data_IF_137453371903
#
_entry.id   IF_137453371903
#
_cell.length_a   1.000
_cell.length_b   1.000
_cell.length_c   1.000
_cell.angle_alpha   90.00
_cell.angle_beta   90.00
_cell.angle_gamma   90.00
#
_symmetry.space_group_name_H-M   'P 1'
#
loop_
_entity.id
_entity.type
_entity.pdbx_description
1 polymer ?
#
# COMPACT_ATOMS: atom_id res chain seq x y z
N UNK A 1 -27.22 -16.17 0.45
CA UNK A 1 -25.90 -17.09 -0.24
C UNK A 1 -24.86 -17.23 1.19
N UNK A 2 -25.73 -18.64 1.69
CA UNK A 2 -25.61 -19.29 2.69
C UNK A 2 -24.29 -19.71 3.00
N UNK A 3 -23.43 -19.40 4.08
CA UNK A 3 -22.36 -19.41 4.08
C UNK A 3 -22.05 -20.65 5.50
N UNK A 4 -21.91 -21.70 5.14
CA UNK A 4 -21.08 -22.75 5.91
C UNK A 4 -20.07 -23.97 5.08
N UNK A 5 -19.06 -23.80 4.92
CA UNK A 5 -17.82 -23.93 4.36
C UNK A 5 -17.42 -24.92 4.81
N UNK A 6 -17.22 -25.85 5.02
CA UNK A 6 -16.78 -26.95 6.20
C UNK A 6 -14.93 -27.43 5.09
N UNK A 7 -14.67 -26.76 4.35
CA UNK A 7 -13.36 -26.76 3.84
C UNK A 7 -12.28 -25.28 3.67
N UNK A 8 -10.88 -25.23 4.35
CA UNK A 8 -10.49 -23.94 3.72
C UNK A 8 -10.62 -23.54 2.43
N UNK A 9 -10.86 -22.31 2.55
CA UNK A 9 -11.44 -21.70 1.00
C UNK A 9 -10.24 -21.82 0.28
N UNK A 10 -10.04 -21.58 -1.12
CA UNK A 10 -8.97 -21.27 -1.87
C UNK A 10 -8.33 -19.74 -1.74
N UNK A 11 -7.34 -18.95 -1.95
CA UNK A 11 -7.17 -17.74 -2.40
C UNK A 11 -8.49 -17.49 -3.59
N UNK A 12 -8.17 -18.02 -4.66
CA UNK A 12 -8.95 -16.99 -5.83
C UNK A 12 -10.28 -17.31 -5.22
N UNK A 13 -11.01 -18.36 -4.13
CA UNK A 13 -12.54 -18.55 -3.96
C UNK A 13 -12.42 -16.98 -2.88
N UNK A 14 -11.68 -16.71 -2.41
CA UNK A 14 -11.69 -15.14 -1.02
C UNK A 14 -11.68 -13.72 -2.05
N UNK A 15 -10.91 -14.22 -2.90
CA UNK A 15 -10.27 -12.98 -4.06
C UNK A 15 -12.10 -12.66 -4.23
N UNK A 16 -12.62 -13.42 -5.00
CA UNK A 16 -13.93 -13.71 -6.10
C UNK A 16 -15.14 -12.99 -5.30
N UNK A 17 -15.25 -13.72 -3.88
CA UNK A 17 -16.10 -13.42 -2.84
C UNK A 17 -15.83 -11.33 -2.27
N UNK A 18 -14.36 -11.10 -2.21
CA UNK A 18 -14.46 -10.08 -2.24
C UNK A 18 -14.63 -8.86 -3.65
N UNK A 19 -14.27 -9.60 -4.40
CA UNK A 19 -14.81 -8.71 -5.20
C UNK A 19 -16.49 -8.65 -6.22
N UNK A 20 -17.42 -9.63 -5.53
CA UNK A 20 -18.48 -10.06 -5.48
C UNK A 20 -19.31 -9.49 -4.35
N UNK A 21 -18.65 -8.92 -3.41
CA UNK A 21 -18.58 -7.97 -2.23
C UNK A 21 -18.90 -6.05 -2.42
N UNK A 22 -18.05 -6.22 -3.10
CA UNK A 22 -17.20 -4.64 -3.69
C UNK A 22 -18.28 -3.56 -4.05
N UNK A 23 -19.59 -4.25 -5.49
CA UNK A 23 -20.28 -3.26 -5.31
C UNK A 23 -21.26 -2.81 -4.13
N UNK A 24 -21.85 -3.99 -3.29
CA UNK A 24 -22.41 -3.76 -1.78
C UNK A 24 -21.96 -2.70 -1.32
N UNK A 25 -20.25 -2.87 -0.67
CA UNK A 25 -19.49 -1.48 -0.38
C UNK A 25 -19.89 -0.60 -0.55
N UNK A 26 -19.57 -0.26 -2.03
CA UNK A 26 -19.82 0.98 -2.97
C UNK A 26 -21.04 1.58 -2.06
N UNK A 27 -22.26 0.98 -2.29
CA UNK A 27 -23.84 1.70 -2.29
C UNK A 27 -23.68 2.16 -0.50
N UNK A 28 -22.88 1.15 0.37
CA UNK A 28 -22.97 1.70 1.58
C UNK A 28 -22.17 3.09 2.04
N UNK A 29 -20.87 3.15 0.82
CA UNK A 29 -19.81 4.01 1.11
C UNK A 29 -20.29 5.09 1.87
N UNK A 30 -21.72 5.56 1.21
CA UNK A 30 -22.20 7.05 1.63
C UNK A 30 -22.73 6.69 2.93
N UNK A 31 -23.11 5.57 3.59
CA UNK A 31 -23.95 5.18 4.78
C UNK A 31 -22.34 5.56 5.96
N UNK A 32 -21.26 4.70 5.38
CA UNK A 32 -20.23 4.96 6.16
C UNK A 32 -19.72 6.01 6.58
N UNK A 33 -19.53 6.94 5.78
CA UNK A 33 -18.95 8.34 5.79
C UNK A 33 -19.85 9.43 6.81
N UNK A 34 -21.33 8.97 6.74
CA UNK A 34 -21.78 9.27 7.66
C UNK A 34 -22.13 9.25 9.02
N UNK A 35 -21.89 7.70 8.94
CA UNK A 35 -21.73 7.29 10.55
C UNK A 35 -20.41 7.52 10.98
N UNK A 36 -19.31 7.82 10.15
CA UNK A 36 -17.98 7.93 10.81
C UNK A 36 -17.31 6.30 11.41
N UNK A 37 -18.15 5.51 11.27
CA UNK A 37 -17.59 4.36 11.30
C UNK A 37 -18.69 3.35 10.10
N UNK A 38 -18.12 2.35 10.06
CA UNK A 38 -18.22 1.29 9.55
C UNK A 38 -20.29 0.87 9.55
N UNK A 39 -21.06 0.45 8.47
CA UNK A 39 -21.90 0.07 9.06
C UNK A 39 -21.74 -1.55 9.13
N UNK A 40 -22.99 -1.72 10.60
CA UNK A 40 -22.40 -2.97 11.18
C UNK A 40 -22.38 -4.17 9.89
N UNK A 41 -23.34 -3.74 9.07
CA UNK A 41 -23.83 -4.74 7.66
C UNK A 41 -22.73 -5.30 7.53
N UNK A 42 -21.86 -4.66 7.17
CA UNK A 42 -20.53 -4.64 6.25
C UNK A 42 -19.58 -5.75 7.12
N UNK A 43 -19.54 -4.87 8.22
CA UNK A 43 -18.39 -5.81 9.35
C UNK A 43 -19.12 -7.64 9.40
N UNK A 44 -20.58 -7.61 9.17
CA UNK A 44 -21.54 -9.05 9.30
C UNK A 44 -20.70 -9.49 8.70
N UNK A 45 -20.98 -9.27 7.14
CA UNK A 45 -20.94 -9.71 5.88
C UNK A 45 -18.86 -10.23 5.76
N UNK A 46 -17.73 -8.94 6.44
CA UNK A 46 -17.07 -9.67 6.74
C UNK A 46 -16.63 -11.03 7.31
N UNK A 47 -17.04 -10.62 8.64
CA UNK A 47 -17.09 -12.04 9.35
C UNK A 47 -17.61 -13.68 8.81
N UNK A 48 -18.86 -13.32 7.80
CA UNK A 48 -19.44 -14.31 7.18
C UNK A 48 -18.78 -14.70 6.08
N UNK A 49 -18.31 -14.08 5.42
CA UNK A 49 -17.47 -14.66 4.22
C UNK A 49 -15.84 -15.03 4.36
N UNK A 50 -15.36 -15.11 5.99
CA UNK A 50 -14.41 -15.42 6.57
C UNK A 50 -13.26 -15.05 6.05
N UNK A 51 -13.41 -13.25 5.97
CA UNK A 51 -12.18 -12.19 5.77
C UNK A 51 -11.43 -12.20 7.19
N UNK A 52 -11.68 -11.89 7.94
CA UNK A 52 -10.96 -12.39 9.34
C UNK A 52 -10.42 -13.31 10.02
N UNK A 53 -10.37 -14.69 9.20
CA UNK A 53 -10.65 -15.86 9.52
C UNK A 53 -9.09 -16.38 8.36
N UNK A 54 -8.39 -15.46 7.54
CA UNK A 54 -7.34 -15.43 6.71
C UNK A 54 -6.12 -15.76 6.83
N UNK A 55 -5.86 -14.67 8.25
CA UNK A 55 -4.56 -14.88 8.56
C UNK A 55 -4.29 -15.71 9.84
N UNK A 56 -5.65 -15.63 10.77
CA UNK A 56 -5.38 -16.22 11.80
C UNK A 56 -5.00 -17.86 12.21
N UNK A 57 -4.51 -17.99 13.00
CA UNK A 57 -3.83 -19.74 13.26
C UNK A 57 -5.06 -20.47 13.02
N UNK A 58 -4.62 -21.49 12.34
CA UNK A 58 -5.96 -22.90 12.73
C UNK A 58 -5.75 -23.10 13.62
N UNK A 59 -5.52 -23.28 14.63
CA UNK A 59 -5.70 -23.92 15.95
C UNK A 59 -6.24 -22.70 16.67
N UNK A 60 -7.07 -21.97 16.39
CA UNK A 60 -8.08 -20.94 16.79
C UNK A 60 -9.27 -21.14 15.68
N UNK A 61 -9.26 -21.83 14.89
CA UNK A 61 -10.05 -22.07 13.43
C UNK A 61 -10.35 -21.24 12.59
N UNK A 62 -9.35 -20.43 12.46
CA UNK A 62 -8.49 -19.54 11.09
C UNK A 62 -8.21 -20.07 9.88
N UNK A 63 -7.72 -19.56 9.47
CA UNK A 63 -6.87 -20.44 7.68
C UNK A 63 -5.83 -20.72 7.86
N UNK A 64 -4.70 -19.63 8.66
CA UNK A 64 -3.37 -19.55 8.68
C UNK A 64 -2.56 -19.38 7.05
N UNK A 65 -3.36 -18.64 5.92
CA UNK A 65 -3.00 -18.60 4.86
C UNK A 65 -1.82 -17.65 4.64
N UNK A 66 -0.76 -17.25 4.31
CA UNK A 66 0.07 -16.36 3.49
C UNK A 66 -0.22 -15.02 3.61
N UNK A 67 -0.12 -13.65 4.45
CA UNK A 67 -0.53 -12.67 4.82
C UNK A 67 -0.67 -11.85 3.71
N UNK A 68 -0.02 -12.05 2.37
CA UNK A 68 -0.12 -11.12 1.42
C UNK A 68 -1.68 -11.42 0.87
N UNK A 69 -2.27 -12.30 1.31
CA UNK A 69 -3.97 -12.47 1.09
C UNK A 69 -4.49 -11.49 1.35
N UNK A 70 -3.92 -10.67 2.61
CA UNK A 70 -5.16 -9.03 2.95
C UNK A 70 -5.02 -8.82 1.94
N UNK A 71 -3.70 -8.25 1.30
CA UNK A 71 -3.45 -7.36 0.59
C UNK A 71 -4.41 -7.32 -0.93
N UNK A 72 -4.52 -8.78 -1.76
CA UNK A 72 -5.33 -9.29 -2.65
C UNK A 72 -6.78 -8.89 -2.27
N UNK A 73 -7.36 -9.35 -1.13
CA UNK A 73 -8.66 -8.68 -0.13
C UNK A 73 -8.98 -7.08 -0.67
N UNK A 74 -7.77 -6.28 -0.28
CA UNK A 74 -7.99 -4.92 -0.25
C UNK A 74 -7.88 -4.68 -0.95
N UNK A 75 -7.13 -4.84 -2.37
CA UNK A 75 -7.77 -4.49 -3.33
C UNK A 75 -8.78 -4.61 -4.44
N UNK A 76 -9.28 -5.44 -3.99
CA UNK A 76 -10.91 -5.97 -4.65
C UNK A 76 -11.65 -5.14 -3.70
N UNK A 77 -11.69 -5.13 -2.11
CA UNK A 77 -12.89 -4.66 -1.36
C UNK A 77 -12.36 -3.14 -1.58
N UNK A 78 -11.00 -2.35 -1.93
CA UNK A 78 -11.52 -0.87 -2.39
C UNK A 78 -11.46 -0.37 -3.33
N UNK A 79 -11.84 -1.11 -4.20
CA UNK A 79 -12.94 -0.63 -5.28
C UNK A 79 -14.30 -0.18 -5.39
N UNK A 80 -14.76 -0.92 -4.31
CA UNK A 80 -15.94 -0.36 -3.79
C UNK A 80 -15.98 0.63 -2.40
N UNK A 81 -15.43 0.66 -1.39
CA UNK A 81 -15.30 1.31 -0.50
C UNK A 81 -13.61 1.45 0.15
N UNK A 82 -12.75 2.72 0.10
CA UNK A 82 -11.79 2.59 0.68
C UNK A 82 -11.63 2.20 2.23
N UNK A 83 -12.06 2.84 2.74
CA UNK A 83 -12.45 2.60 4.42
C UNK A 83 -13.06 1.43 4.58
N UNK A 84 -13.57 0.73 3.96
CA UNK A 84 -13.47 -0.92 4.05
C UNK A 84 -12.61 -1.52 4.19
N UNK A 85 -11.59 -1.42 3.22
CA UNK A 85 -10.54 -1.98 2.99
C UNK A 85 -9.70 -1.78 3.82
N UNK A 86 -9.42 -0.72 4.44
CA UNK A 86 -8.73 0.02 5.46
C UNK A 86 -8.79 -0.42 6.48
N UNK A 87 -9.86 -0.58 6.96
CA UNK A 87 -10.53 -1.50 8.38
C UNK A 87 -10.52 -3.06 8.06
N UNK A 88 -10.52 -3.60 6.98
CA UNK A 88 -10.18 -4.68 6.94
C UNK A 88 -9.18 -5.22 7.10
N UNK A 89 -8.15 -4.47 6.60
CA UNK A 89 -6.48 -4.82 6.55
C UNK A 89 -6.11 -4.09 8.02
N UNK A 90 -6.21 -3.37 8.48
CA UNK A 90 -5.76 -3.05 9.82
C UNK A 90 -6.18 -3.85 10.45
N UNK A 91 -7.52 -4.67 10.66
CA UNK A 91 -8.08 -5.36 11.62
C UNK A 91 -7.36 -7.20 10.98
N UNK A 92 -7.26 -7.18 10.11
CA UNK A 92 -6.03 -8.54 9.75
C UNK A 92 -5.14 -8.39 9.98
N UNK A 93 -4.36 -7.59 9.71
CA UNK A 93 -2.45 -7.60 9.76
C UNK A 93 -2.44 -7.40 11.53
N UNK A 94 -3.45 -7.19 12.06
CA UNK A 94 -3.41 -7.58 14.22
C UNK A 94 -3.57 -8.99 14.57
N UNK A 95 -4.44 -9.36 13.44
CA UNK A 95 -4.88 -10.78 13.75
C UNK A 95 -3.63 -11.66 13.59
N UNK A 96 -2.67 -11.06 12.25
CA UNK A 96 -1.56 -11.57 12.24
C UNK A 96 -0.60 -11.35 13.27
N UNK A 97 -0.56 -10.10 13.75
CA UNK A 97 0.56 -9.68 14.65
C UNK A 97 0.13 -10.89 15.88
N UNK A 98 -0.91 -10.74 16.21
CA UNK A 98 -1.66 -11.77 17.83
C UNK A 98 -0.79 -12.77 17.55
N UNK A 99 -0.49 -13.83 16.44
CA UNK A 99 0.04 -15.04 16.15
C UNK A 99 1.57 -14.73 16.71
N UNK A 100 2.17 -13.70 17.08
CA UNK A 100 3.58 -13.27 16.97
C UNK A 100 3.61 -13.24 19.23
N UNK A 101 2.63 -12.66 19.25
CA UNK A 101 2.50 -12.43 20.72
C UNK A 101 2.84 -14.33 21.49
N UNK A 102 2.53 -14.05 22.80
CA UNK A 102 2.89 -15.39 23.75
C UNK A 102 1.89 -16.16 23.50
N UNK A 103 1.88 -17.59 23.50
CA UNK A 103 1.06 -18.45 23.27
C UNK A 103 -0.44 -17.88 24.52
N UNK A 104 -0.22 -17.72 25.47
CA UNK A 104 -1.07 -17.15 26.36
C UNK A 104 -1.73 -15.88 25.88
N UNK A 105 -1.52 -15.01 25.66
CA UNK A 105 -2.10 -13.77 25.08
C UNK A 105 -2.88 -14.04 23.85
N UNK A 106 -2.68 -15.10 23.10
CA UNK A 106 -3.69 -15.56 22.12
C UNK A 106 -4.51 -16.21 22.50
N UNK A 107 -3.99 -16.85 23.78
CA UNK A 107 -5.70 -17.41 24.51
C UNK A 107 -6.89 -17.00 25.05
N UNK A 108 -6.12 -15.76 25.68
CA UNK A 108 -7.21 -15.15 25.71
C UNK A 108 -7.65 -14.02 24.98
N UNK A 109 -7.54 -13.41 24.05
CA UNK A 109 -8.16 -13.44 22.70
C UNK A 109 -9.23 -14.23 22.11
N UNK A 110 -8.95 -15.22 21.58
CA UNK A 110 -9.59 -16.42 20.76
C UNK A 110 -9.76 -17.62 21.26
N UNK A 111 -9.36 -18.47 22.57
CA UNK A 111 -9.78 -19.92 22.77
C UNK A 111 -11.19 -19.41 23.12
N UNK A 112 -12.10 -18.47 23.61
CA UNK A 112 -13.11 -18.70 23.63
C UNK A 112 -13.73 -17.29 22.34
N UNK A 113 -13.27 -17.12 22.17
CA UNK A 113 -13.88 -15.77 21.44
C UNK A 113 -13.19 -15.96 20.14
N UNK A 114 -13.29 -16.79 19.17
CA UNK A 114 -12.17 -17.11 17.66
C UNK A 114 -12.62 -15.61 16.99
N UNK A 115 -13.66 -15.42 17.18
CA UNK A 115 -14.05 -14.06 15.93
C UNK A 115 -13.57 -12.63 16.26
N UNK A 116 -12.98 -12.53 17.46
CA UNK A 116 -12.11 -11.52 18.31
C UNK A 116 -11.76 -10.71 17.59
N UNK A 117 -11.81 -9.29 17.10
CA UNK A 117 -11.07 -8.49 16.39
C UNK A 117 -9.56 -7.28 17.62
N UNK A 118 -8.79 -6.90 17.08
CA UNK A 118 -8.11 -6.56 17.93
C UNK A 118 -7.78 -4.91 16.90
N UNK A 119 -8.27 -3.86 17.40
CA UNK A 119 -8.17 -2.15 16.80
C UNK A 119 -6.40 -2.20 17.40
N UNK A 120 -5.89 -0.78 16.80
CA UNK A 120 -4.62 -0.14 17.27
C UNK A 120 -4.01 1.37 17.55
N UNK A 121 -3.57 1.54 18.21
CA UNK A 121 -2.06 2.21 17.28
C UNK A 121 -0.78 2.13 17.67
N UNK A 122 0.23 1.91 16.88
CA UNK A 122 1.14 2.12 17.36
C UNK A 122 2.41 2.83 17.42
N UNK A 123 1.74 4.72 17.61
CA UNK A 123 2.52 5.83 17.76
C UNK A 123 2.74 5.73 19.47
N UNK A 124 4.22 5.85 19.16
CA UNK A 124 4.40 5.47 20.80
C UNK A 124 4.45 6.94 21.99
N UNK A 125 3.78 6.38 22.24
CA UNK A 125 2.89 7.52 23.31
C UNK A 125 2.90 7.24 24.59
N UNK A 126 3.11 5.83 25.00
CA UNK A 126 3.03 5.13 26.36
C UNK A 126 3.73 6.06 27.19
N UNK A 127 3.12 6.12 28.19
CA UNK A 127 3.52 6.64 29.94
C UNK A 127 3.67 4.94 30.30
N UNK A 128 4.57 4.20 30.43
CA UNK A 128 4.72 3.14 31.19
C UNK A 128 5.96 3.28 32.41
N UNK A 129 5.23 2.58 33.32
CA UNK A 129 6.13 2.41 34.91
C UNK A 129 6.32 0.82 34.71
N UNK A 130 7.72 0.78 35.14
CA UNK A 130 7.99 -1.27 35.39
C UNK A 130 7.36 -1.41 36.86
N UNK A 131 6.80 -2.58 36.94
CA UNK A 131 6.20 -2.99 37.90
C UNK A 131 6.58 -4.99 38.25
N UNK A 132 6.39 -5.83 39.32
CA UNK A 132 6.33 -6.67 39.20
C UNK A 132 5.37 -7.51 38.33
N UNK A 133 5.65 -8.53 37.27
CA UNK A 133 6.00 -9.19 36.10
C UNK A 133 5.13 -8.46 35.04
N UNK A 134 5.48 -6.88 35.05
CA UNK A 134 4.23 -6.37 33.66
C UNK A 134 5.00 -5.08 34.00
N UNK A 135 3.81 -3.70 33.10
CA UNK A 135 4.00 -2.62 33.27
C UNK A 135 2.75 -2.03 33.89
N UNK A 136 2.90 -0.90 33.99
CA UNK A 136 1.34 0.64 34.47
C UNK A 136 1.55 1.01 33.19
N UNK A 137 0.38 1.57 32.73
CA UNK A 137 0.28 2.07 31.28
C UNK A 137 -0.98 3.22 30.86
N UNK A 138 -0.60 3.95 30.44
CA UNK A 138 -1.07 5.22 30.72
C UNK A 138 -0.66 6.10 29.46
N UNK A 139 -1.81 6.33 29.04
CA UNK A 139 -1.92 7.50 27.51
C UNK A 139 -2.71 7.55 26.80
N UNK A 140 -2.90 8.43 25.61
CA UNK A 140 -3.91 8.67 24.45
C UNK A 140 -3.08 8.32 22.98
N UNK A 141 -3.66 7.44 22.37
CA UNK A 141 -3.63 7.23 21.32
C UNK A 141 -4.86 7.81 20.02
N UNK A 142 -4.12 8.14 19.20
CA UNK A 142 -5.20 8.47 18.27
C UNK A 142 -5.19 7.63 17.06
N UNK A 143 -5.12 7.58 15.82
CA UNK A 143 -6.10 7.22 14.65
C UNK A 143 -6.48 5.33 15.05
N UNK A 144 -7.05 4.87 15.85
CA UNK A 144 -7.77 3.66 15.87
C UNK A 144 -8.74 3.36 15.29
N UNK A 145 -8.25 2.79 14.16
CA UNK A 145 -9.05 2.34 13.18
C UNK A 145 -10.04 1.52 12.82
N UNK A 146 -11.38 1.11 12.95
CA UNK A 146 -12.62 0.35 13.34
C UNK A 146 -12.49 -0.21 14.81
N UNK A 147 -11.58 0.90 15.87
CA UNK A 147 -12.00 0.60 17.51
C UNK A 147 -13.71 -0.08 17.84
N UNK A 148 -14.40 0.69 17.22
CA UNK A 148 -15.70 0.22 17.35
C UNK A 148 -15.72 -1.31 17.46
N UNK A 149 -15.54 -2.26 17.24
CA UNK A 149 -15.41 -3.54 16.47
C UNK A 149 -14.54 -4.28 17.23
N UNK A 150 -13.86 -3.55 18.13
CA UNK A 150 -12.23 -4.62 18.68
C UNK A 150 -12.85 -4.58 20.12
N UNK A 151 -12.27 -5.72 20.78
CA UNK A 151 -12.31 -6.04 21.93
C UNK A 151 -10.85 -5.63 22.72
N UNK A 152 -9.76 -5.65 21.32
CA UNK A 152 -8.59 -5.60 22.04
C UNK A 152 -8.44 -4.78 21.69
N UNK A 153 -7.11 -3.65 22.51
CA UNK A 153 -6.70 -2.95 21.14
C UNK A 153 -5.06 -2.92 21.39
N UNK A 154 -4.17 -3.03 20.42
CA UNK A 154 -2.41 -2.94 20.40
C UNK A 154 -2.14 -1.34 20.87
N UNK A 155 -1.22 -1.28 22.04
CA UNK A 155 -0.93 0.46 21.76
C UNK A 155 0.63 0.28 21.67
N UNK A 156 1.05 1.55 20.78
CA UNK A 156 2.56 1.12 20.74
C UNK A 156 3.12 1.97 22.00
N UNK A 157 4.50 1.69 22.64
CA UNK A 157 5.20 2.36 23.50
C UNK A 157 6.64 2.22 23.75
N UNK A 158 7.07 2.79 24.71
CA UNK A 158 8.61 2.37 25.19
C UNK A 158 8.52 1.81 26.60
N UNK A 159 9.55 0.04 27.09
CA UNK A 159 9.56 0.07 28.30
C UNK A 159 10.66 0.53 28.67
N UNK A 160 10.81 0.93 29.94
CA UNK A 160 12.16 1.65 30.37
C UNK A 160 12.99 0.12 30.42
N UNK A 161 14.17 0.76 30.27
CA UNK A 161 15.65 -0.72 30.42
C UNK A 161 16.48 0.02 31.21
N UNK A 162 17.36 -0.91 31.85
CA UNK A 162 18.42 -0.44 32.48
C UNK A 162 19.40 0.55 32.13
N UNK A 163 20.15 1.10 33.05
CA UNK A 163 20.47 2.67 32.31
C UNK A 163 21.69 2.03 31.39
N UNK A 164 22.03 3.14 30.41
CA UNK A 164 22.39 2.51 29.37
C UNK A 164 22.54 2.07 27.85
N UNK A 165 20.97 1.30 28.50
CA UNK A 165 20.71 0.57 27.44
C UNK A 165 19.43 1.28 26.55
N UNK A 166 19.24 1.03 25.23
CA UNK A 166 17.93 1.92 24.24
C UNK A 166 16.66 1.64 25.03
N UNK A 167 15.79 2.58 25.08
CA UNK A 167 14.41 2.05 25.59
C UNK A 167 13.91 0.68 24.56
N UNK A 168 12.74 0.04 24.62
CA UNK A 168 12.38 -1.21 24.37
C UNK A 168 11.34 -0.81 23.94
N UNK A 169 10.89 -0.87 22.30
CA UNK A 169 10.00 -0.17 21.89
C UNK A 169 9.10 -1.63 21.83
N UNK A 170 7.72 -1.71 22.43
CA UNK A 170 7.00 -2.94 22.59
C UNK A 170 5.48 -2.19 21.95
N UNK A 171 4.79 -3.48 21.39
CA UNK A 171 3.27 -3.23 21.58
C UNK A 171 2.66 -3.83 22.48
N UNK A 172 1.81 -3.23 23.21
CA UNK A 172 0.83 -3.46 24.31
C UNK A 172 -0.54 -3.99 24.09
N UNK A 173 -1.07 -5.26 24.63
CA UNK A 173 -2.63 -6.02 24.38
C UNK A 173 -3.09 -5.84 25.61
N UNK A 174 -4.40 -4.89 25.16
CA UNK A 174 -5.16 -4.22 26.32
C UNK A 174 -6.37 -4.63 25.85
N UNK A 175 -6.93 -4.83 26.62
CA UNK A 175 -8.91 -5.74 26.46
C UNK A 175 -9.61 -4.42 26.78
N UNK A 176 -10.96 -4.72 26.18
CA UNK A 176 -12.05 -3.60 26.09
C UNK A 176 -12.48 -2.70 27.33
N UNK A 177 -12.28 -3.00 28.37
CA UNK A 177 -12.69 -3.24 29.70
C UNK A 177 -11.82 -1.78 30.36
N UNK A 178 -10.32 -2.11 29.70
CA UNK A 178 -9.53 -1.26 30.13
C UNK A 178 -9.15 -0.13 29.58
N UNK A 179 -9.88 0.47 28.04
CA UNK A 179 -9.63 1.15 27.54
C UNK A 179 -11.07 2.15 27.57
N UNK A 180 -10.82 3.62 27.20
CA UNK A 180 -12.18 4.55 26.48
C UNK A 180 -11.87 4.88 25.04
N UNK A 181 -12.93 4.77 24.10
CA UNK A 181 -12.64 5.21 23.06
C UNK A 181 -13.57 6.84 22.82
N UNK A 182 -13.07 7.44 22.61
CA UNK A 182 -12.90 8.98 22.36
C UNK A 182 -13.02 8.96 21.04
N UNK A 183 -14.40 9.47 20.80
CA UNK A 183 -14.92 9.92 19.60
C UNK A 183 -14.23 11.14 18.94
N UNK A 184 -13.34 11.00 18.55
CA UNK A 184 -12.46 12.60 17.81
C UNK A 184 -12.66 12.29 15.98
N UNK A 185 -13.16 11.48 15.29
CA UNK A 185 -13.10 10.97 14.03
C UNK A 185 -13.83 12.04 13.06
N UNK A 186 -13.06 12.79 13.08
CA UNK A 186 -14.49 14.05 11.96
C UNK A 186 -13.05 14.62 10.91
N UNK A 187 -13.05 14.05 9.71
CA UNK A 187 -12.41 14.24 9.09
C UNK A 187 -12.78 14.18 7.63
N UNK A 188 -12.05 14.47 6.44
CA UNK A 188 -12.30 14.80 5.06
C UNK A 188 -12.58 13.24 4.43
N UNK A 189 -11.52 12.64 4.15
CA UNK A 189 -10.96 11.26 3.78
C UNK A 189 -11.24 9.89 4.88
N UNK A 190 -11.57 8.68 4.24
CA UNK A 190 -11.76 7.42 4.72
C UNK A 190 -12.51 7.73 6.46
N UNK A 191 -13.82 8.53 6.27
CA UNK A 191 -14.49 8.92 7.45
C UNK A 191 -15.05 7.41 7.91
N UNK A 192 -15.39 6.51 7.06
CA UNK A 192 -15.81 5.32 7.85
C UNK A 192 -14.86 4.64 8.36
N UNK A 193 -13.38 4.87 8.16
CA UNK A 193 -12.56 4.05 9.18
C UNK A 193 -13.14 3.89 10.44
N UNK A 194 -13.48 5.20 11.24
CA UNK A 194 -13.55 4.78 12.81
C UNK A 194 -12.65 5.53 13.22
N UNK A 195 -11.67 5.85 12.94
CA UNK A 195 -10.40 5.90 13.43
C UNK A 195 -10.12 6.51 14.76
N UNK A 196 -10.99 6.91 15.93
CA UNK A 196 -10.87 7.47 16.79
C UNK A 196 -9.75 7.22 17.45
N UNK A 197 -9.91 8.01 19.02
CA UNK A 197 -8.77 7.93 20.05
C UNK A 197 -8.83 6.80 21.14
N UNK A 198 -8.12 6.45 22.01
CA UNK A 198 -7.79 5.45 22.54
C UNK A 198 -7.11 5.80 24.16
N UNK A 199 -7.76 5.74 25.00
CA UNK A 199 -7.32 6.54 26.15
C UNK A 199 -7.18 5.35 27.08
N UNK A 200 -6.04 5.06 28.54
CA UNK A 200 -5.63 4.11 28.78
C UNK A 200 -5.07 5.32 30.28
N UNK A 201 -5.50 4.62 31.22
CA UNK A 201 -5.24 5.27 32.76
C UNK A 201 -4.95 4.31 33.95
N UNK A 202 -3.82 3.85 34.07
CA UNK A 202 -3.13 3.66 35.15
C UNK A 202 -3.53 1.86 35.08
N UNK A 203 -3.20 0.97 33.66
CA UNK A 203 -3.33 0.05 33.39
C UNK A 203 -2.57 -1.11 33.76
N UNK A 204 -2.51 -2.20 34.74
CA UNK A 204 -1.54 -3.09 34.42
C UNK A 204 -1.54 -3.77 33.19
N UNK A 205 -0.39 -4.21 32.37
CA UNK A 205 -0.16 -5.05 31.30
C UNK A 205 0.63 -5.80 31.50
N UNK A 206 0.35 -7.43 32.10
CA UNK A 206 1.33 -8.18 32.59
C UNK A 206 2.41 -8.82 30.64
N UNK A 207 3.75 -9.19 31.64
CA UNK A 207 4.59 -9.40 30.48
C UNK A 207 4.09 -10.10 29.42
N UNK A 208 3.40 -11.52 29.07
CA UNK A 208 2.91 -11.83 28.19
C UNK A 208 1.84 -11.33 27.19
N UNK A 209 1.25 -10.26 27.89
CA UNK A 209 0.70 -9.30 26.78
C UNK A 209 1.59 -7.96 26.43
N UNK A 210 2.85 -7.94 25.65
CA UNK A 210 3.79 -7.12 25.40
C UNK A 210 4.51 -8.03 23.85
N UNK A 211 4.48 -7.13 23.27
CA UNK A 211 5.27 -7.93 21.89
C UNK A 211 6.35 -7.07 22.03
N UNK A 212 7.75 -7.12 21.38
CA UNK A 212 9.06 -6.72 21.54
C UNK A 212 9.09 -6.41 19.88
N UNK A 213 9.25 -5.09 19.42
CA UNK A 213 9.75 -4.91 17.86
C UNK A 213 10.59 -5.58 17.55
N UNK A 214 11.78 -5.76 18.36
CA UNK A 214 12.92 -6.36 18.17
C UNK A 214 13.26 -8.14 17.47
N UNK A 215 12.21 -8.61 18.40
CA UNK A 215 11.61 -10.04 18.30
C UNK A 215 11.39 -10.21 16.94
N UNK A 216 10.18 -9.48 16.51
CA UNK A 216 9.68 -8.64 15.55
C UNK A 216 10.73 -9.09 14.19
N UNK A 217 11.71 -8.01 14.13
CA UNK A 217 12.37 -7.87 13.73
C UNK A 217 13.52 -9.10 13.48
N UNK A 218 14.29 -9.82 14.39
CA UNK A 218 14.62 -10.89 14.23
C UNK A 218 13.98 -12.29 14.37
N UNK A 219 12.63 -12.02 13.79
CA UNK A 219 11.71 -13.33 13.35
C UNK A 219 12.23 -14.36 14.31
N UNK A 220 11.90 -13.94 15.68
CA UNK A 220 11.82 -14.91 16.61
C UNK A 220 11.13 -14.71 17.47
N UNK A 221 9.85 -14.88 17.88
CA UNK A 221 8.92 -13.97 18.61
C UNK A 221 8.28 -15.35 19.04
N UNK A 222 7.97 -14.74 20.26
CA UNK A 222 7.51 -16.42 21.26
C UNK A 222 6.57 -16.77 20.61
N UNK A 223 5.30 -16.15 20.47
CA UNK A 223 4.44 -17.07 18.92
C UNK A 223 5.04 -18.21 18.27
N UNK A 224 6.38 -18.01 17.85
CA UNK A 224 6.65 -19.12 16.74
C UNK A 224 6.67 -20.01 17.07
N UNK A 225 6.80 -20.69 18.66
CA UNK A 225 6.79 -21.90 19.32
C UNK A 225 5.51 -23.26 19.16
N UNK A 226 3.94 -22.35 19.12
CA UNK A 226 3.06 -22.67 19.23
C UNK A 226 2.41 -22.44 16.90
N UNK A 227 3.22 -21.64 16.64
CA UNK A 227 2.55 -21.38 15.09
C UNK A 227 3.92 -21.02 14.23
N UNK A 228 4.11 -22.31 14.09
CA UNK A 228 5.72 -22.87 13.23
C UNK A 228 5.60 -23.02 12.07
N UNK A 229 4.02 -22.51 11.47
CA UNK A 229 4.47 -22.23 10.05
C UNK A 229 5.20 -21.24 9.76
N UNK A 230 6.10 -20.91 8.35
CA UNK A 230 6.33 -20.12 8.16
C UNK A 230 6.01 -18.24 7.52
N UNK A 231 5.27 -18.70 7.15
CA UNK A 231 3.60 -17.23 7.72
C UNK A 231 3.91 -16.44 8.75
N UNK A 232 4.47 -16.97 9.60
CA UNK A 232 4.72 -15.88 10.85
C UNK A 232 5.65 -15.93 11.59
N UNK A 233 6.89 -15.74 10.28
CA UNK A 233 8.20 -15.64 10.62
C UNK A 233 8.39 -13.73 9.83
N UNK A 234 7.27 -13.39 8.89
CA UNK A 234 7.30 -12.03 8.39
C UNK A 234 8.31 -11.09 9.18
N UNK A 235 8.54 -10.09 8.87
CA UNK A 235 8.98 -8.86 9.76
C UNK A 235 7.74 -8.22 9.67
N UNK A 236 7.00 -7.90 10.54
CA UNK A 236 5.82 -7.22 11.36
C UNK A 236 5.56 -5.88 9.96
N UNK A 237 7.13 -4.98 10.32
CA UNK A 237 7.10 -4.18 9.43
C UNK A 237 6.43 -3.79 7.81
N UNK A 238 6.99 -5.14 7.26
CA UNK A 238 7.14 -5.72 5.52
C UNK A 238 5.21 -5.15 5.60
N UNK A 239 4.57 -6.15 6.46
CA UNK A 239 3.39 -6.35 6.54
C UNK A 239 2.45 -5.41 6.73
N UNK A 240 2.59 -4.72 7.63
CA UNK A 240 1.64 -3.82 8.08
C UNK A 240 1.62 -2.60 7.36
N UNK A 241 2.87 -1.84 7.14
CA UNK A 241 3.13 -1.03 6.00
C UNK A 241 2.09 -1.20 4.63
N UNK A 242 2.23 -2.56 4.22
CA UNK A 242 1.22 -2.67 2.89
C UNK A 242 -0.01 -3.01 3.58
N UNK A 243 -0.57 -3.40 4.23
CA UNK A 243 -1.58 -3.25 4.83
C UNK A 243 -2.37 -1.74 4.51
N UNK A 244 -1.30 -0.84 5.31
CA UNK A 244 -2.14 0.65 5.06
C UNK A 244 -2.03 1.36 3.93
N UNK A 245 -1.06 0.56 2.86
CA UNK A 245 -1.28 1.42 1.71
C UNK A 245 -1.98 0.49 0.27
N UNK A 246 -2.59 -0.37 0.62
CA UNK A 246 -2.98 -1.09 -0.48
C UNK A 246 -4.38 -0.89 -0.26
N UNK A 247 -5.42 -0.27 0.62
CA UNK A 247 -6.76 0.29 0.47
C UNK A 247 -6.88 1.54 -0.51
N UNK A 248 -5.66 2.14 -0.94
CA UNK A 248 -5.32 3.45 -1.88
C UNK A 248 -5.26 2.92 -3.25
N UNK A 249 -4.57 1.58 -3.44
CA UNK A 249 -4.46 1.22 -4.72
C UNK A 249 -5.73 1.16 -5.30
N UNK A 250 -6.44 -0.11 -4.31
CA UNK A 250 -7.89 -0.44 -4.55
C UNK A 250 -9.00 0.32 -4.90
N UNK A 251 -8.94 1.66 -3.93
CA UNK A 251 -9.44 2.55 -4.49
C UNK A 251 -9.51 3.35 -5.81
N UNK A 252 -8.46 3.58 -6.09
CA UNK A 252 -7.93 4.04 -7.12
C UNK A 252 -8.07 3.48 -8.24
N UNK A 253 -8.65 2.23 -8.23
CA UNK A 253 -8.85 1.06 -9.84
C UNK A 253 -10.25 1.23 -9.64
N UNK A 254 -10.82 1.65 -8.05
CA UNK A 254 -12.60 1.85 -7.97
C UNK A 254 -12.76 3.25 -8.51
N UNK A 255 -12.09 4.10 -8.72
CA UNK A 255 -11.99 5.43 -9.27
C UNK A 255 -11.74 5.76 -11.06
N UNK A 256 -10.88 4.49 -11.28
CA UNK A 256 -10.82 4.23 -12.69
C UNK A 256 -12.18 3.39 -13.39
N UNK A 257 -12.70 2.23 -12.78
CA UNK A 257 -13.84 2.07 -12.95
C UNK A 257 -14.95 3.02 -13.08
N UNK A 258 -14.97 3.73 -12.07
CA UNK A 258 -16.12 4.64 -12.01
C UNK A 258 -15.78 5.68 -12.90
N UNK A 259 -14.71 6.07 -13.60
CA UNK A 259 -14.73 6.74 -14.73
C UNK A 259 -15.09 5.98 -15.80
N UNK A 260 -14.61 4.74 -16.39
CA UNK A 260 -14.78 4.36 -17.68
C UNK A 260 -16.47 4.24 -17.83
N UNK A 261 -17.42 4.00 -16.71
CA UNK A 261 -18.68 3.85 -16.17
C UNK A 261 -19.30 5.12 -16.90
N UNK A 262 -18.86 6.26 -15.95
CA UNK A 262 -19.24 7.34 -16.59
C UNK A 262 -19.58 7.77 -18.13
N UNK A 263 -18.48 7.47 -18.73
CA UNK A 263 -17.30 7.85 -19.89
C UNK A 263 -18.58 6.71 -20.87
N UNK A 264 -18.78 6.01 -20.57
CA UNK A 264 -19.72 4.98 -21.66
C UNK A 264 -21.40 6.00 -22.06
N UNK A 265 -21.53 6.72 -20.74
CA UNK A 265 -22.79 7.35 -21.12
C UNK A 265 -22.44 8.64 -21.62
N UNK A 266 -21.66 9.14 -21.29
CA UNK A 266 -21.42 10.92 -21.29
C UNK A 266 -21.49 11.34 -22.63
N UNK A 267 -22.37 12.29 -23.01
CA UNK A 267 -21.97 13.02 -24.60
C UNK A 267 -21.42 14.05 -24.24
N UNK A 268 -20.82 14.63 -25.19
CA UNK A 268 -19.72 16.14 -24.84
C UNK A 268 -20.65 17.10 -25.39
N UNK A 269 -20.87 18.00 -24.14
CA UNK A 269 -21.71 19.10 -25.01
C UNK A 269 -21.56 20.22 -25.80
N UNK A 270 -19.71 20.20 -25.91
CA UNK A 270 -19.12 21.11 -26.72
C UNK A 270 -19.18 20.48 -27.89
N UNK A 271 -18.69 19.08 -28.61
CA UNK A 271 -18.80 18.30 -29.61
C UNK A 271 -20.00 17.39 -29.91
N UNK A 272 -20.82 17.31 -29.42
CA UNK A 272 -22.28 16.00 -29.33
C UNK A 272 -21.62 14.61 -29.79
N UNK A 273 -20.46 15.11 -29.74
CA UNK A 273 -19.70 13.45 -29.68
C UNK A 273 -19.92 12.69 -28.57
N UNK A 274 -20.05 11.31 -28.58
CA UNK A 274 -20.07 10.08 -27.62
C UNK A 274 -18.66 10.42 -27.05
N UNK A 275 -18.37 10.39 -25.31
CA UNK A 275 -17.24 10.40 -24.95
C UNK A 275 -16.42 8.87 -24.60
N UNK A 276 -17.00 8.35 -25.21
CA UNK A 276 -16.62 6.36 -25.15
C UNK A 276 -16.03 6.31 -26.51
N UNK A 277 -16.05 7.49 -27.58
CA UNK A 277 -15.39 7.18 -29.22
C UNK A 277 -14.41 7.93 -28.98
N UNK A 278 -13.74 8.91 -27.59
CA UNK A 278 -12.75 9.49 -27.54
C UNK A 278 -11.53 8.65 -27.46
N UNK A 279 -10.71 8.75 -28.51
CA UNK A 279 -9.11 8.68 -28.56
C UNK A 279 -8.85 8.70 -26.92
N UNK A 280 -8.00 10.15 -26.42
CA UNK A 280 -7.79 10.46 -25.61
C UNK A 280 -8.64 10.15 -24.14
N UNK A 281 -10.15 9.95 -24.25
CA UNK A 281 -10.73 9.22 -22.56
C UNK A 281 -9.86 7.99 -23.21
N UNK A 282 -10.11 6.71 -23.92
CA UNK A 282 -9.41 5.66 -23.45
C UNK A 282 -7.84 5.43 -23.45
N UNK A 283 -7.16 6.53 -23.98
CA UNK A 283 -5.74 6.66 -23.62
C UNK A 283 -5.33 7.02 -21.94
N UNK A 284 -6.31 7.85 -21.38
CA UNK A 284 -6.58 8.29 -20.19
C UNK A 284 -6.80 7.27 -19.00
N UNK A 285 -7.54 6.25 -19.76
CA UNK A 285 -7.72 4.91 -19.17
C UNK A 285 -6.68 4.22 -18.90
N UNK A 286 -6.14 3.94 -20.17
CA UNK A 286 -5.07 3.07 -20.37
C UNK A 286 -3.90 3.08 -19.84
N UNK A 287 -3.33 4.38 -19.09
CA UNK A 287 -2.31 5.11 -18.38
C UNK A 287 -2.96 4.54 -17.51
N UNK A 288 -4.40 5.28 -16.87
CA UNK A 288 -4.54 5.24 -15.51
C UNK A 288 -4.20 3.69 -15.69
N UNK A 289 -4.74 2.60 -15.92
CA UNK A 289 -4.88 0.69 -15.77
C UNK A 289 -3.12 0.67 -15.73
N UNK A 290 -2.21 0.97 -16.35
CA UNK A 290 -1.09 0.61 -16.77
C UNK A 290 -0.06 1.09 -15.01
N UNK A 291 -0.65 2.48 -15.07
CA UNK A 291 0.17 3.03 -13.65
C UNK A 291 -0.30 2.09 -12.48
N UNK A 292 -1.63 1.36 -12.81
CA UNK A 292 -2.40 1.22 -11.48
C UNK A 292 -1.91 -0.87 -11.30
N UNK A 293 -1.91 -0.96 -12.77
CA UNK A 293 -1.54 -2.62 -12.79
C UNK A 293 -0.34 -2.85 -12.10
N UNK A 294 0.78 -1.71 -12.24
CA UNK A 294 1.94 -2.03 -11.94
C UNK A 294 2.87 -1.64 -10.57
N UNK A 295 1.47 -1.49 -9.40
CA UNK A 295 1.55 -1.20 -8.65
C UNK A 295 0.65 -2.85 -7.89
N UNK A 296 0.22 -3.29 -8.48
CA UNK A 296 0.20 -4.67 -7.87
C UNK A 296 0.94 -5.57 -7.99
N UNK A 297 1.92 -5.98 -8.66
CA UNK A 297 3.30 -6.88 -8.32
C UNK A 297 4.17 -6.16 -7.62
N UNK A 298 3.84 -5.08 -7.41
CA UNK A 298 4.72 -4.09 -6.00
C UNK A 298 4.22 -4.36 -4.71
N UNK A 299 2.80 -4.58 -4.73
CA UNK A 299 2.38 -5.28 -3.77
C UNK A 299 2.59 -6.77 -3.51
N UNK A 300 2.98 -7.84 -4.38
CA UNK A 300 3.49 -8.64 -4.38
C UNK A 300 4.77 -9.49 -4.61
N UNK A 301 5.98 -8.31 -4.97
CA UNK A 301 7.25 -8.39 -4.68
C UNK A 301 8.22 -8.53 -3.68
N UNK A 302 7.81 -7.74 -3.12
CA UNK A 302 8.49 -7.95 -2.04
C UNK A 302 8.48 -9.05 -0.92
N UNK A 303 7.56 -10.11 -1.40
CA UNK A 303 7.58 -11.88 -0.30
C UNK A 303 8.52 -12.79 -1.35
N UNK A 304 8.93 -12.40 -2.60
CA UNK A 304 9.73 -13.56 -3.16
C UNK A 304 11.18 -13.36 -2.22
N UNK A 305 11.99 -12.07 -2.04
CA UNK A 305 13.04 -11.81 -1.21
C UNK A 305 12.72 -12.60 0.21
N UNK A 306 11.64 -13.05 0.51
CA UNK A 306 11.52 -13.60 1.85
C UNK A 306 11.78 -14.93 2.41
N UNK A 307 10.92 -15.39 1.19
CA UNK A 307 10.53 -16.76 1.23
C UNK A 307 11.47 -17.79 0.95
N UNK A 308 12.77 -17.07 0.24
CA UNK A 308 13.86 -17.84 0.03
C UNK A 308 14.96 -18.33 0.78
N UNK A 309 14.07 -19.39 1.64
CA UNK A 309 15.28 -19.54 2.75
C UNK A 309 16.38 -20.16 2.69
N UNK A 310 17.12 -20.61 1.69
CA UNK A 310 18.91 -20.27 1.15
C UNK A 310 19.44 -18.71 1.31
N UNK A 311 18.95 -17.81 0.88
CA UNK A 311 18.96 -16.76 0.37
C UNK A 311 19.54 -15.54 2.10
N UNK A 312 18.35 -16.08 3.11
CA UNK A 312 18.47 -15.61 4.15
C UNK A 312 19.32 -15.98 5.06
N UNK A 313 19.69 -17.09 4.95
CA UNK A 313 21.35 -17.33 5.54
C UNK A 313 22.30 -17.29 5.41
N UNK A 314 22.66 -16.58 3.99
CA UNK A 314 23.71 -15.98 3.70
C UNK A 314 23.78 -14.12 4.15
N UNK A 315 22.49 -13.75 4.22
CA UNK A 315 22.50 -12.11 3.83
C UNK A 315 21.82 -11.71 5.32
N UNK A 316 21.97 -12.40 6.47
CA UNK A 316 21.67 -11.72 7.39
C UNK A 316 22.15 -10.87 8.04
N UNK A 317 23.43 -9.71 7.73
CA UNK A 317 24.12 -8.63 8.04
C UNK A 317 23.88 -7.49 7.23
N UNK A 318 23.43 -7.65 5.64
CA UNK A 318 23.38 -6.16 5.25
C UNK A 318 22.32 -5.96 4.51
N UNK A 319 21.46 -6.90 4.26
CA UNK A 319 19.82 -6.68 3.73
C UNK A 319 18.98 -6.00 5.05
N UNK A 320 19.18 -6.06 6.14
CA UNK A 320 18.41 -5.66 7.56
C UNK A 320 18.54 -4.36 7.48
N UNK A 321 19.13 -3.58 6.70
CA UNK A 321 19.64 -1.86 6.89
C UNK A 321 18.75 -1.49 5.69
N UNK A 322 18.96 -1.69 4.47
CA UNK A 322 18.46 -1.69 3.09
C UNK A 322 16.89 -1.27 2.99
N UNK A 323 16.56 -2.77 3.25
CA UNK A 323 14.97 -2.99 3.66
C UNK A 323 14.25 -1.83 4.09
N UNK A 324 14.39 -1.32 5.39
CA UNK A 324 13.92 -0.02 5.62
C UNK A 324 13.40 1.26 4.69
N UNK A 325 14.76 1.45 4.69
CA UNK A 325 14.76 2.24 3.55
C UNK A 325 13.99 2.64 1.96
N UNK A 326 13.91 1.16 1.70
CA UNK A 326 13.19 0.97 0.60
C UNK A 326 11.71 0.72 0.81
N UNK A 327 11.22 0.40 1.87
CA UNK A 327 9.84 0.56 2.29
C UNK A 327 9.13 2.23 2.40
N UNK A 328 9.75 2.91 3.04
CA UNK A 328 9.80 3.87 3.51
C UNK A 328 9.61 4.76 1.69
N UNK A 329 10.68 4.48 0.89
CA UNK A 329 10.75 5.14 -0.90
C UNK A 329 9.35 4.89 -1.63
N UNK A 330 8.84 3.60 -1.02
CA UNK A 330 7.76 3.08 -1.72
C UNK A 330 6.55 3.39 -1.05
N UNK A 331 6.19 3.79 0.40
CA UNK A 331 5.18 4.22 0.82
C UNK A 331 4.79 5.84 0.23
N UNK A 332 6.38 6.66 0.05
CA UNK A 332 6.35 7.83 -0.81
C UNK A 332 6.14 7.59 -2.12
N UNK A 333 6.39 7.36 -2.90
CA UNK A 333 6.05 6.73 -4.54
C UNK A 333 4.51 6.59 -4.47
N UNK A 334 4.13 5.94 -3.79
CA UNK A 334 2.61 5.22 -3.44
C UNK A 334 1.81 6.76 -3.54
N UNK A 335 2.27 7.51 -2.89
CA UNK A 335 1.38 8.69 -2.60
C UNK A 335 1.19 9.77 -3.81
N UNK A 336 2.37 9.69 -4.49
CA UNK A 336 2.78 10.26 -5.63
C UNK A 336 1.88 9.47 -7.22
N UNK A 337 1.88 8.36 -6.85
CA UNK A 337 1.03 8.03 -8.06
C UNK A 337 -0.56 7.66 -7.59
N UNK A 338 -0.97 8.25 -6.55
CA UNK A 338 -2.59 7.98 -6.14
C UNK A 338 -2.45 9.57 -6.55
N UNK A 339 -1.79 10.47 -6.56
CA UNK A 339 -2.05 12.38 -6.98
C UNK A 339 -1.65 12.09 -8.48
N UNK A 340 -0.65 11.37 -9.08
CA UNK A 340 -0.36 11.57 -10.39
C UNK A 340 -1.75 10.39 -11.67
N UNK A 341 -2.34 9.90 -10.97
CA UNK A 341 -3.05 9.25 -11.22
C UNK A 341 -4.53 9.67 -11.16
N UNK A 342 -4.88 10.27 -9.99
CA UNK A 342 -5.85 11.35 -9.87
C UNK A 342 -5.77 12.40 -10.72
N UNK A 343 -4.80 13.53 -10.67
CA UNK A 343 -4.78 14.60 -11.58
C UNK A 343 -4.48 14.14 -13.30
N UNK A 344 -3.98 12.71 -13.93
CA UNK A 344 -4.17 12.47 -15.04
C UNK A 344 -5.69 12.23 -15.13
N UNK A 345 -6.84 11.71 -14.57
CA UNK A 345 -7.81 11.60 -14.74
C UNK A 345 -8.91 13.09 -14.80
N UNK A 346 -8.36 14.06 -13.95
CA UNK A 346 -8.51 15.15 -14.15
C UNK A 346 -8.13 16.27 -15.41
N UNK A 347 -7.09 15.88 -15.59
CA UNK A 347 -6.51 16.41 -16.90
C UNK A 347 -6.77 15.82 -18.29
N UNK A 348 -6.83 14.80 -18.16
CA UNK A 348 -7.20 13.66 -19.43
C UNK A 348 -8.05 14.68 -19.69
N UNK A 349 -9.33 15.39 -19.48
CA UNK A 349 -10.66 15.77 -20.00
C UNK A 349 -9.69 17.32 -20.86
N UNK A 350 -8.28 17.84 -20.31
CA UNK A 350 -7.75 19.39 -21.15
C UNK A 350 -6.65 18.73 -21.74
N UNK A 351 -6.25 17.27 -22.71
CA UNK A 351 -5.25 17.17 -23.43
C UNK A 351 -3.93 18.07 -24.24
N UNK A 352 -2.95 18.60 -23.21
CA UNK A 352 -2.27 18.71 -24.48
C UNK A 352 -1.27 18.16 -25.10
N UNK A 353 -1.22 19.08 -26.57
CA UNK A 353 -0.79 17.48 -27.78
C UNK A 353 0.87 17.30 -27.32
N UNK A 354 1.37 16.49 -28.10
CA UNK A 354 2.63 15.53 -27.43
C UNK A 354 3.35 16.80 -28.88
N UNK A 355 4.59 17.05 -28.58
CA UNK A 355 5.72 18.21 -29.50
C UNK A 355 6.75 16.89 -29.72
N UNK A 356 6.88 16.23 -31.16
CA UNK A 356 7.91 15.63 -31.46
C UNK A 356 9.24 16.57 -31.46
N UNK A 357 10.40 15.10 -31.46
CA UNK A 357 11.45 15.75 -31.17
C UNK A 357 12.12 15.94 -33.08
N UNK A 358 11.25 16.79 -33.16
CA UNK A 358 11.73 16.56 -35.05
C UNK A 358 13.02 17.11 -35.81
N UNK A 359 14.14 17.74 -35.11
CA UNK A 359 14.87 18.27 -35.38
C UNK A 359 16.33 18.47 -34.45
N UNK A 360 15.94 17.84 -32.95
CA UNK A 360 16.92 18.67 -32.05
C UNK A 360 17.58 16.96 -31.25
N UNK A 361 17.80 16.24 -31.98
CA UNK A 361 18.83 14.77 -31.64
C UNK A 361 20.02 14.95 -32.02
N UNK A 362 21.07 15.27 -30.78
CA UNK A 362 22.49 15.83 -30.54
C UNK A 362 23.12 14.15 -30.76
N UNK A 363 24.27 14.11 -30.91
CA UNK A 363 24.81 13.10 -30.81
C UNK A 363 25.02 11.84 -32.02
N UNK A 364 24.42 12.17 -32.58
CA UNK A 364 23.61 11.32 -33.87
C UNK A 364 22.55 9.76 -33.44
N UNK A 365 22.15 10.68 -32.44
CA UNK A 365 20.77 9.80 -32.24
C UNK A 365 19.47 9.70 -33.18
N UNK A 366 19.02 9.12 -33.48
CA UNK A 366 17.65 9.05 -34.03
C UNK A 366 16.49 8.61 -33.65
N UNK A 367 15.22 8.47 -34.31
CA UNK A 367 14.16 7.46 -33.79
C UNK A 367 14.44 5.95 -34.18
N UNK A 368 14.07 4.76 -33.31
CA UNK A 368 14.06 3.50 -33.66
C UNK A 368 14.21 3.17 -34.92
N UNK A 369 12.88 2.75 -35.56
CA UNK A 369 12.30 3.01 -36.46
C UNK A 369 10.15 3.29 -36.42
N UNK A 370 10.52 4.26 -36.92
CA UNK A 370 9.30 5.13 -37.55
C UNK A 370 8.08 4.48 -37.44
N UNK A 371 7.96 3.46 -38.45
CA UNK A 371 6.58 2.37 -39.24
C UNK A 371 6.11 1.83 -37.97
N UNK A 372 7.07 1.23 -36.70
CA UNK A 372 6.39 0.38 -35.56
C UNK A 372 6.35 0.64 -34.28
N UNK A 373 7.20 2.41 -34.13
CA UNK A 373 7.60 2.79 -32.98
C UNK A 373 7.35 3.99 -32.62
N UNK A 374 6.83 4.31 -31.50
CA UNK A 374 6.81 5.83 -31.31
C UNK A 374 7.71 6.58 -31.84
N UNK A 375 7.79 7.67 -32.35
CA UNK A 375 9.02 9.24 -32.33
C UNK A 375 8.97 9.61 -31.13
N UNK A 376 10.49 9.95 -30.41
CA UNK A 376 10.74 10.29 -29.36
C UNK A 376 9.43 11.82 -29.31
N UNK A 377 9.44 12.24 -27.96
CA UNK A 377 8.17 13.17 -27.54
C UNK A 377 7.82 13.64 -26.76
N UNK A 378 7.90 14.71 -26.32
CA UNK A 378 7.57 15.36 -25.05
C UNK A 378 6.11 16.38 -24.73
N UNK A 379 5.61 16.21 -23.79
CA UNK A 379 4.39 16.82 -23.53
C UNK A 379 4.73 17.72 -22.03
N UNK A 380 3.61 18.13 -21.50
CA UNK A 380 3.75 18.86 -19.87
C UNK A 380 2.15 19.04 -19.75
N UNK A 381 1.83 18.06 -18.31
CA UNK A 381 0.92 18.43 -18.03
C UNK A 381 0.83 18.68 -17.29
N UNK A 382 -0.15 19.61 -16.02
CA UNK A 382 0.37 20.65 -14.96
C UNK A 382 1.97 20.30 -14.86
N UNK A 383 2.51 20.41 -13.87
CA UNK A 383 4.04 20.55 -13.48
C UNK A 383 4.78 19.29 -14.45
N UNK A 384 4.08 18.27 -14.37
CA UNK A 384 4.42 17.09 -14.83
C UNK A 384 5.24 17.37 -16.21
N UNK A 385 6.40 16.94 -16.64
CA UNK A 385 7.19 16.41 -18.66
C UNK A 385 6.74 15.05 -18.55
N UNK A 386 6.60 14.71 -19.57
CA UNK A 386 6.40 13.37 -19.80
C UNK A 386 7.21 13.51 -21.33
N UNK A 387 8.14 12.08 -21.35
CA UNK A 387 9.11 11.56 -22.60
C UNK A 387 8.74 10.34 -22.91
N UNK A 388 8.57 10.40 -24.00
CA UNK A 388 8.30 8.96 -24.76
C UNK A 388 9.53 8.45 -25.62
N UNK A 389 9.29 7.17 -26.34
CA UNK A 389 9.82 6.98 -28.05
C UNK A 389 10.83 6.21 -27.58
N UNK A 390 11.64 5.47 -28.93
CA UNK A 390 12.72 4.50 -29.22
C UNK A 390 13.32 5.05 -29.74
N UNK A 391 15.15 5.65 -29.33
CA UNK A 391 16.05 6.03 -30.19
C UNK A 391 17.18 5.02 -30.18
N UNK A 392 17.98 5.15 -31.29
CA UNK A 392 18.92 4.59 -31.69
C UNK A 392 19.99 5.27 -32.03
N UNK A 393 21.21 4.25 -32.04
CA UNK A 393 22.59 4.21 -33.18
C UNK A 393 23.35 5.69 -32.91
N UNK A 394 23.13 6.37 -31.36
CA UNK A 394 23.87 7.40 -31.43
C UNK A 394 24.88 7.19 -30.21
N UNK A 395 26.22 8.24 -30.08
CA UNK A 395 27.14 8.46 -29.12
C UNK A 395 26.76 8.54 -27.81
N UNK A 396 27.03 7.72 -27.04
CA UNK A 396 26.58 8.10 -25.39
C UNK A 396 27.44 9.42 -25.46
N UNK A 397 25.91 10.20 -24.59
CA UNK A 397 25.83 11.75 -24.66
C UNK A 397 24.50 12.17 -24.97
N UNK A 398 24.60 13.49 -24.94
CA UNK A 398 22.95 14.05 -25.00
C UNK A 398 22.20 13.44 -26.19
N UNK A 399 21.22 12.81 -26.14
CA UNK A 399 19.85 12.01 -27.01
C UNK A 399 19.70 13.58 -27.45
N UNK A 400 18.61 14.41 -26.65
CA UNK A 400 18.10 15.71 -27.50
C UNK A 400 18.05 17.11 -25.95
N UNK A 401 17.83 17.82 -26.34
CA UNK A 401 17.79 18.73 -25.16
C UNK A 401 16.08 19.57 -24.59
N UNK A 402 15.51 19.19 -24.01
CA UNK A 402 14.03 20.12 -23.48
C UNK A 402 14.01 21.40 -23.86
N UNK A 403 13.20 22.32 -23.81
CA UNK A 403 12.95 23.74 -23.85
C UNK A 403 12.82 24.34 -22.55
N UNK A 404 12.84 25.53 -22.40
CA UNK A 404 12.52 26.22 -21.46
C UNK A 404 11.20 25.79 -21.18
N UNK A 405 10.58 25.43 -19.69
CA UNK A 405 9.26 25.59 -19.24
C UNK A 405 9.23 23.59 -19.36
N UNK A 406 9.87 23.22 -19.60
CA UNK A 406 10.13 21.59 -19.70
C UNK A 406 10.81 20.94 -18.59
N UNK A 407 12.34 21.63 -18.00
CA UNK A 407 13.30 21.53 -17.58
C UNK A 407 12.92 21.39 -15.80
N UNK A 408 13.96 20.18 -15.24
CA UNK A 408 13.73 20.05 -14.09
C UNK A 408 14.12 21.15 -12.70
N UNK A 409 13.83 20.93 -11.71
CA UNK A 409 14.94 22.42 -10.86
C UNK A 409 16.28 21.34 -10.32
N UNK A 410 15.85 19.91 -10.68
CA UNK A 410 17.54 19.09 -9.89
C UNK A 410 17.67 18.01 -11.01
N UNK A 411 19.16 17.70 -11.07
CA UNK A 411 19.59 16.82 -12.20
C UNK A 411 19.00 15.51 -11.81
N UNK A 412 18.29 14.81 -12.42
CA UNK A 412 17.51 13.97 -12.65
C UNK A 412 17.68 11.83 -13.04
N UNK A 413 17.73 10.82 -12.44
CA UNK A 413 18.33 9.52 -12.89
C UNK A 413 16.95 8.19 -12.99
N UNK A 414 17.04 8.19 -14.47
CA UNK A 414 16.30 6.82 -14.47
C UNK A 414 17.10 5.72 -15.17
N UNK A 415 16.82 4.72 -14.65
CA UNK A 415 16.98 3.22 -15.02
C UNK A 415 16.01 2.93 -16.54
N UNK A 416 16.77 2.89 -17.60
CA UNK A 416 15.91 2.81 -18.92
C UNK A 416 16.51 1.60 -19.56
N UNK A 417 15.68 0.53 -20.36
CA UNK A 417 15.83 -0.53 -21.22
C UNK A 417 16.83 -0.10 -22.58
N UNK A 418 17.78 -0.48 -22.47
CA UNK A 418 18.86 0.05 -23.60
C UNK A 418 19.27 -1.79 -24.19
N UNK A 419 18.77 -1.83 -25.19
CA UNK A 419 19.06 -3.25 -26.47
C UNK A 419 18.71 -4.57 -25.36
N UNK A 420 17.52 -4.68 -24.92
CA UNK A 420 17.36 -5.75 -24.03
C UNK A 420 18.13 -6.07 -22.99
N UNK A 421 18.84 -4.48 -22.24
CA UNK A 421 19.54 -4.64 -21.09
C UNK A 421 19.25 -3.28 -20.23
N UNK A 422 19.47 -3.46 -18.96
CA UNK A 422 19.44 -2.02 -18.17
C UNK A 422 20.50 -0.73 -18.68
N UNK A 423 20.18 0.41 -18.81
CA UNK A 423 20.89 1.52 -19.20
C UNK A 423 20.02 2.40 -18.12
N UNK A 424 21.07 3.40 -18.48
CA UNK A 424 20.69 4.79 -17.72
C UNK A 424 20.29 6.15 -18.26
N UNK A 425 19.87 6.67 -17.93
CA UNK A 425 19.21 7.95 -18.66
C UNK A 425 19.57 9.34 -17.58
N UNK A 426 19.51 10.70 -17.80
CA UNK A 426 19.71 11.58 -16.92
C UNK A 426 19.18 12.56 -17.49
N UNK A 427 18.57 13.34 -16.80
CA UNK A 427 17.49 14.77 -17.01
C UNK A 427 18.19 15.99 -16.44
N UNK A 428 19.07 16.41 -17.14
CA UNK A 428 19.67 18.03 -16.30
C UNK A 428 19.13 18.80 -16.14
N UNK A 429 19.38 19.70 -15.29
CA UNK A 429 18.69 20.96 -15.33
C UNK A 429 18.46 22.31 -15.88
N UNK A 430 19.49 21.77 -17.31
CA UNK A 430 19.85 22.35 -18.55
C UNK A 430 18.40 21.94 -19.35
N UNK A 431 17.76 20.73 -19.03
CA UNK A 431 16.86 20.11 -20.30
C UNK A 431 17.50 18.84 -21.22
N UNK A 432 18.64 18.70 -20.44
CA UNK A 432 19.34 17.90 -21.49
C UNK A 432 19.49 16.41 -21.17
N UNK A 433 19.18 15.78 -22.14
CA UNK A 433 18.39 14.06 -21.30
C UNK A 433 19.63 13.49 -22.46
N UNK A 434 20.10 12.69 -21.36
CA UNK A 434 21.30 11.94 -21.59
C UNK A 434 22.00 10.70 -21.92
N UNK A 435 22.13 9.88 -22.65
CA UNK A 435 22.16 8.51 -22.64
C UNK A 435 23.76 8.58 -21.63
N UNK A 436 23.89 7.53 -20.68
CA UNK A 436 24.83 8.02 -19.86
C UNK A 436 25.81 6.29 -19.77
N UNK A 437 25.24 5.52 -19.83
CA UNK A 437 25.33 3.98 -19.48
C UNK A 437 24.43 3.18 -20.38
N UNK A 438 24.64 2.32 -21.15
CA UNK A 438 24.07 1.14 -21.63
C UNK A 438 23.93 0.89 -23.41
N UNK A 439 23.58 -0.12 -23.84
CA UNK A 439 23.86 -0.07 -25.30
C UNK A 439 23.16 0.81 -26.60
N UNK A 440 23.45 1.23 -27.68
CA UNK A 440 22.95 2.40 -28.34
C UNK A 440 22.52 1.45 -29.21
N UNK A 441 22.40 0.22 -29.11
CA UNK A 441 21.25 -0.37 -30.09
C UNK A 441 19.70 -0.14 -30.65
N UNK A 442 19.39 0.24 -28.97
CA UNK A 442 17.86 1.19 -28.93
C UNK A 442 18.05 1.87 -27.08
N UNK A 443 17.29 2.65 -26.79
CA UNK A 443 16.74 3.18 -25.68
C UNK A 443 15.61 3.32 -25.40
N UNK A 444 15.12 3.35 -24.61
CA UNK A 444 13.40 3.28 -24.26
C UNK A 444 13.32 4.93 -23.38
N UNK A 445 12.68 5.82 -24.03
CA UNK A 445 12.90 6.96 -23.55
C UNK A 445 11.33 7.40 -22.40
N UNK A 446 10.54 6.14 -22.31
CA UNK A 446 9.71 6.77 -21.20
C UNK A 446 9.63 6.85 -19.93
N UNK A 447 10.01 8.42 -19.68
CA UNK A 447 10.47 9.06 -18.21
C UNK A 447 9.73 9.96 -18.31
N UNK A 448 9.80 10.89 -16.61
CA UNK A 448 8.44 11.71 -16.55
C UNK A 448 8.94 12.20 -14.99
N UNK A 449 9.43 13.52 -14.99
CA UNK A 449 9.35 14.47 -13.75
C UNK A 449 8.63 15.90 -13.26
N UNK A 450 8.66 15.86 -12.35
CA UNK A 450 8.20 17.49 -12.28
C UNK A 450 9.24 18.65 -12.35
N UNK A 451 8.42 19.86 -12.87
CA UNK A 451 9.15 21.47 -13.33
C UNK A 451 9.35 22.15 -12.29
N UNK A 452 8.53 21.46 -10.64
CA UNK A 452 8.29 22.27 -9.68
C UNK A 452 8.88 21.31 -8.68
N UNK A 453 9.95 21.50 -7.48
CA UNK A 453 10.93 21.49 -6.66
C UNK A 453 9.93 20.41 -5.54
#
# INVERSE_FOLDING_TARGET
MDGDFSSIPTREELIQRARNLAPTLRDRAGVAAKLRRMPQETMDDFHRLGFFKVVQPQRYGGYGMDPSIIFDLQLELGRGCASSAWVYGVLNVHTWQLALFAPEAQDEVWKNAPSTLISSSYMPVAETEGVDGGVKLSGRWSFSSGCDYAEWAFLGGFVPTKEGKAPDMRTFLVPRSDYEIIDTWHTSGLRGSGSKDIVVEDVFVPDHRMHKFADGFRQDNPGNEVNSSPVYRYPFGQIHVRSVSTPAVGAAFGALDAYVDYMKGKVSQATGGKASDSFTNSVTASDASALLDREVPGTRLLYGVATDTNTVAIAGSTVAVELPALSTVAAGDYCAVLAAGADRLILGAMATPWTAVTFAFDNSWVNYDATVWEHAAYRKIGDIVYVRGLVKDGTPGTIFTLPVGFRPPKQLLWSVVANNAFGRVDVATTGAVTHVIGSNGFVDLNIQFSVTP
#
